data_IF_335689131298
#
_entry.id   IF_335689131298
#
_cell.length_a   1.000
_cell.length_b   1.000
_cell.length_c   1.000
_cell.angle_alpha   90.00
_cell.angle_beta   90.00
_cell.angle_gamma   90.00
#
_symmetry.space_group_name_H-M   'P 1'
#
loop_
_entity.id
_entity.type
_entity.pdbx_description
1 polymer ?
#
# COMPACT_ATOMS: atom_id res chain seq x y z
N UNK A 1 54.10 -55.59 20.09
CA UNK A 1 53.39 -54.37 19.44
C UNK A 1 52.00 -53.37 19.82
N UNK A 2 52.24 -52.80 19.83
CA UNK A 2 51.12 -51.23 19.93
C UNK A 2 50.12 -51.69 21.46
N UNK A 3 50.56 -50.75 22.19
CA UNK A 3 49.51 -50.09 23.04
C UNK A 3 48.84 -49.01 22.47
N UNK A 4 47.57 -48.79 22.87
CA UNK A 4 47.16 -47.83 22.74
C UNK A 4 46.31 -46.94 24.05
N UNK A 5 46.65 -45.96 24.30
CA UNK A 5 46.42 -45.26 25.80
C UNK A 5 44.90 -44.95 25.45
N UNK A 6 44.07 -44.99 26.56
CA UNK A 6 42.37 -44.48 26.88
C UNK A 6 43.21 -43.00 27.65
N UNK A 7 42.66 -42.06 27.30
CA UNK A 7 42.93 -40.79 28.42
C UNK A 7 40.93 -40.57 28.58
N UNK A 8 41.56 -40.30 30.21
CA UNK A 8 40.15 -40.06 31.02
C UNK A 8 40.26 -38.52 31.15
N UNK A 9 39.29 -37.88 30.48
CA UNK A 9 39.21 -36.54 31.24
C UNK A 9 37.86 -36.48 32.23
N UNK A 10 38.18 -35.35 32.91
CA UNK A 10 37.74 -34.65 34.49
C UNK A 10 36.15 -34.11 34.28
N UNK A 11 35.60 -34.80 34.63
CA UNK A 11 34.22 -33.25 34.86
C UNK A 11 34.72 -32.00 35.25
N UNK A 12 33.71 -30.86 35.21
CA UNK A 12 34.33 -30.11 35.18
C UNK A 12 32.68 -29.54 35.34
N UNK A 13 31.60 -29.61 36.28
CA UNK A 13 29.94 -29.11 35.99
C UNK A 13 30.51 -27.37 36.29
N UNK A 14 29.97 -26.98 35.51
CA UNK A 14 29.79 -25.02 35.29
C UNK A 14 28.32 -25.17 35.32
N UNK A 15 27.53 -24.07 35.83
CA UNK A 15 26.78 -23.78 35.21
C UNK A 15 25.88 -23.69 33.58
N UNK A 16 25.00 -24.16 33.63
CA UNK A 16 24.23 -23.56 31.98
C UNK A 16 23.49 -22.79 32.07
N UNK A 17 24.22 -21.17 31.82
CA UNK A 17 23.72 -20.14 32.13
C UNK A 17 22.31 -20.17 30.91
N UNK A 18 20.95 -20.93 31.08
CA UNK A 18 20.29 -19.99 30.22
C UNK A 18 20.09 -18.63 29.97
N UNK A 19 20.88 -18.34 28.44
CA UNK A 19 20.07 -17.19 27.84
C UNK A 19 18.65 -17.06 27.46
N UNK A 20 18.53 -16.57 28.64
CA UNK A 20 16.50 -15.94 28.43
C UNK A 20 17.05 -14.87 27.77
N UNK A 21 16.56 -14.81 26.47
CA UNK A 21 16.67 -13.86 25.44
C UNK A 21 15.02 -13.31 25.71
N UNK A 22 14.36 -12.42 26.85
CA UNK A 22 13.30 -11.98 27.04
C UNK A 22 13.06 -10.83 25.79
N UNK A 23 12.81 -10.92 24.86
CA UNK A 23 12.01 -9.64 24.26
C UNK A 23 11.61 -8.91 25.08
N UNK A 24 11.88 -7.27 24.64
CA UNK A 24 11.61 -6.03 25.75
C UNK A 24 10.11 -5.87 25.66
N UNK A 25 9.56 -5.94 26.90
CA UNK A 25 8.35 -5.87 27.83
C UNK A 25 8.29 -4.05 27.27
N UNK A 26 7.12 -3.53 26.40
CA UNK A 26 6.78 -2.53 26.45
C UNK A 26 5.75 -1.84 27.07
N UNK A 27 6.24 -1.77 28.24
CA UNK A 27 5.04 -0.86 29.41
C UNK A 27 4.47 0.22 28.59
N UNK A 28 2.83 0.01 28.35
CA UNK A 28 1.94 1.06 28.36
C UNK A 28 1.57 1.98 29.51
N UNK A 29 1.19 3.05 29.50
CA UNK A 29 0.52 4.13 30.56
C UNK A 29 -0.77 3.52 30.36
N UNK A 30 -1.30 3.38 31.56
CA UNK A 30 -2.87 3.09 31.46
C UNK A 30 -3.90 4.00 30.84
N UNK A 31 -4.38 4.08 29.78
CA UNK A 31 -5.44 4.71 28.97
C UNK A 31 -6.72 4.40 29.80
N UNK A 32 -7.51 5.60 29.98
CA UNK A 32 -8.48 5.45 30.45
C UNK A 32 -9.73 5.04 29.41
N UNK A 33 -10.34 4.02 29.65
CA UNK A 33 -11.51 4.11 28.75
C UNK A 33 -12.29 4.58 28.37
N UNK A 34 -11.94 5.34 26.71
CA UNK A 34 -13.01 6.40 26.25
C UNK A 34 -14.44 5.26 26.14
N UNK A 35 -15.35 5.86 25.97
CA UNK A 35 -16.56 5.33 25.16
C UNK A 35 -16.73 5.74 24.25
N UNK A 36 -17.49 4.20 23.58
CA UNK A 36 -17.87 4.50 21.84
C UNK A 36 -18.30 5.21 21.21
N UNK A 37 -17.20 6.54 20.99
CA UNK A 37 -17.68 7.63 20.01
C UNK A 37 -18.90 7.79 19.06
N UNK A 38 -19.50 8.17 19.98
CA UNK A 38 -21.05 8.35 18.03
C UNK A 38 -19.95 8.82 17.04
N UNK A 39 -20.15 8.69 16.09
CA UNK A 39 -19.75 9.25 14.49
C UNK A 39 -19.63 10.45 14.76
N UNK A 40 -18.75 11.32 15.12
CA UNK A 40 -18.22 12.68 15.24
C UNK A 40 -18.40 13.04 14.00
N UNK A 41 -18.86 14.26 13.20
CA UNK A 41 -19.42 15.03 11.90
C UNK A 41 -18.01 15.09 11.40
N UNK A 42 -18.04 14.76 9.92
CA UNK A 42 -16.28 14.90 9.63
C UNK A 42 -15.46 16.00 9.98
N UNK A 43 -14.67 16.03 11.07
CA UNK A 43 -13.47 17.41 10.67
C UNK A 43 -13.43 18.36 10.07
N UNK A 44 -13.86 19.82 10.06
CA UNK A 44 -13.45 20.53 9.02
C UNK A 44 -11.89 20.68 8.65
N UNK A 45 -11.98 19.96 7.74
CA UNK A 45 -10.21 19.50 6.55
C UNK A 45 -9.24 20.91 6.49
N UNK A 46 -8.35 20.66 7.13
CA UNK A 46 -7.23 22.00 7.28
C UNK A 46 -7.30 22.48 5.61
N UNK A 47 -6.96 24.12 5.15
CA UNK A 47 -6.51 24.40 4.66
C UNK A 47 -5.40 23.48 3.50
N UNK A 48 -5.77 23.64 1.89
CA UNK A 48 -4.85 22.65 1.11
C UNK A 48 -3.29 23.27 1.58
N UNK A 49 -3.15 24.20 1.92
CA UNK A 49 -1.77 24.83 2.24
C UNK A 49 -0.91 24.04 3.41
N UNK A 50 -2.06 23.62 4.32
CA UNK A 50 -1.55 23.28 5.38
C UNK A 50 -1.45 21.85 5.30
N UNK A 51 -2.01 21.24 5.43
CA UNK A 51 -2.30 19.85 4.58
C UNK A 51 -0.95 19.07 3.72
N UNK A 52 -0.37 20.35 3.04
CA UNK A 52 0.96 19.57 2.06
C UNK A 52 2.10 19.49 3.21
N UNK A 53 2.25 20.39 4.30
CA UNK A 53 3.21 19.49 5.47
C UNK A 53 3.01 18.94 6.26
N UNK A 54 1.60 18.32 6.27
CA UNK A 54 1.46 17.15 7.35
C UNK A 54 1.81 15.56 6.43
N UNK A 55 2.41 15.08 7.32
CA UNK A 55 2.80 13.54 6.97
C UNK A 55 2.83 12.26 8.19
N UNK A 56 1.55 10.96 7.70
CA UNK A 56 1.50 10.03 8.92
C UNK A 56 2.71 10.75 9.67
N UNK A 57 2.60 10.20 11.33
CA UNK A 57 4.02 10.22 12.11
C UNK A 57 4.68 8.78 11.79
N UNK A 58 4.57 8.09 11.20
CA UNK A 58 5.50 7.13 11.08
C UNK A 58 6.47 7.26 9.83
N UNK A 59 5.56 8.25 8.63
CA UNK A 59 6.37 8.61 7.50
C UNK A 59 7.67 9.57 8.12
N UNK A 60 9.17 9.65 8.52
CA UNK A 60 9.73 10.30 8.48
C UNK A 60 10.43 10.99 8.11
N UNK A 61 10.33 12.41 8.17
CA UNK A 61 10.76 13.56 6.68
C UNK A 61 12.07 13.96 7.34
N UNK A 62 12.24 13.49 8.46
CA UNK A 62 13.91 14.14 8.81
C UNK A 62 14.74 13.56 8.13
N UNK A 63 16.31 14.68 7.52
CA UNK A 63 16.97 14.18 6.54
C UNK A 63 16.90 14.82 5.25
N UNK A 64 15.67 15.11 4.85
CA UNK A 64 15.52 15.68 3.17
C UNK A 64 16.06 16.87 3.46
N UNK A 65 16.56 17.27 2.13
CA UNK A 65 16.96 18.34 1.46
C UNK A 65 16.20 18.87 0.67
N UNK A 66 15.79 20.22 0.75
CA UNK A 66 15.08 21.00 -0.41
C UNK A 66 15.89 20.30 -1.78
N UNK A 67 14.46 20.46 -2.67
CA UNK A 67 15.41 19.88 -4.35
C UNK A 67 16.36 21.08 -4.72
N UNK A 68 17.54 20.57 -5.41
CA UNK A 68 18.43 21.60 -6.03
C UNK A 68 17.78 22.69 -6.88
N UNK A 69 17.06 21.32 -7.91
CA UNK A 69 16.51 21.96 -8.99
C UNK A 69 14.96 22.37 -8.82
N UNK A 70 14.60 23.58 -9.22
CA UNK A 70 13.20 23.62 -8.78
C UNK A 70 12.76 24.89 -10.83
N UNK A 71 11.94 24.17 -11.19
CA UNK A 71 11.42 24.27 -12.43
C UNK A 71 9.44 25.00 -12.38
N UNK A 72 9.25 25.97 -12.88
CA UNK A 72 7.98 26.59 -13.18
C UNK A 72 8.16 25.94 -14.63
N UNK A 73 6.45 25.82 -14.79
CA UNK A 73 6.00 25.51 -16.31
C UNK A 73 4.75 26.25 -16.68
N UNK A 74 4.93 27.12 -17.92
CA UNK A 74 3.83 27.72 -17.59
C UNK A 74 2.81 27.28 -18.71
N UNK A 75 1.58 27.29 -18.62
CA UNK A 75 0.38 26.73 -19.41
C UNK A 75 0.13 26.94 -20.83
N UNK A 76 -0.32 28.50 -21.13
CA UNK A 76 -0.48 28.59 -22.59
C UNK A 76 0.53 28.32 -23.63
N UNK A 77 1.75 28.13 -23.01
CA UNK A 77 3.13 28.49 -23.69
C UNK A 77 3.48 26.82 -23.77
N UNK A 78 2.91 26.26 -22.90
CA UNK A 78 3.41 24.76 -22.76
C UNK A 78 2.10 23.77 -23.64
N UNK A 79 1.19 24.31 -23.77
CA UNK A 79 -0.36 24.03 -24.68
C UNK A 79 0.46 24.34 -26.46
N UNK A 80 0.71 25.45 -26.42
CA UNK A 80 1.15 26.15 -27.72
C UNK A 80 2.26 25.33 -28.38
N UNK A 81 3.09 25.06 -27.53
CA UNK A 81 4.38 23.91 -28.19
C UNK A 81 4.43 22.16 -27.60
N UNK A 82 3.12 22.26 -26.74
CA UNK A 82 3.04 20.45 -27.19
C UNK A 82 4.46 19.88 -26.12
N UNK A 83 5.10 20.37 -25.07
CA UNK A 83 5.92 20.01 -24.26
C UNK A 83 5.88 21.50 -23.31
N UNK A 84 6.63 20.72 -22.45
CA UNK A 84 6.88 21.91 -20.78
C UNK A 84 7.94 23.02 -21.61
N UNK A 85 7.32 24.20 -21.20
CA UNK A 85 7.81 25.38 -21.54
C UNK A 85 7.75 26.53 -20.00
N UNK A 86 9.01 26.54 -19.64
CA UNK A 86 9.74 27.21 -18.41
C UNK A 86 9.45 28.65 -18.63
N UNK A 87 9.57 29.05 -17.55
CA UNK A 87 9.73 30.43 -16.69
C UNK A 87 11.26 30.50 -15.93
N UNK A 88 12.02 31.41 -16.96
CA UNK A 88 13.73 31.23 -17.08
C UNK A 88 14.35 30.27 -17.05
N UNK A 89 15.43 29.65 -16.01
CA UNK A 89 15.95 28.21 -16.60
C UNK A 89 15.04 27.57 -17.37
N UNK A 90 15.49 26.89 -18.57
CA UNK A 90 14.28 25.46 -18.57
C UNK A 90 15.76 24.41 -18.58
N UNK A 91 14.50 23.50 -18.92
CA UNK A 91 15.04 21.86 -18.57
C UNK A 91 16.28 21.47 -19.47
N UNK A 92 16.77 22.58 -20.23
CA UNK A 92 17.88 22.13 -21.45
C UNK A 92 18.67 22.62 -20.86
N UNK A 93 19.32 22.99 -19.67
CA UNK A 93 20.11 23.63 -19.06
C UNK A 93 20.59 21.91 -18.15
N UNK A 94 19.84 21.23 -18.20
CA UNK A 94 19.93 20.07 -17.68
C UNK A 94 20.55 19.12 -18.01
N UNK A 95 20.69 19.04 -19.44
CA UNK A 95 20.96 17.77 -20.34
C UNK A 95 20.25 16.59 -20.16
N UNK A 96 19.53 16.62 -19.54
CA UNK A 96 18.11 15.99 -19.36
C UNK A 96 18.55 14.90 -18.12
N UNK A 97 19.50 15.50 -17.07
CA UNK A 97 19.60 15.11 -16.03
C UNK A 97 19.32 15.98 -14.97
N UNK A 98 19.01 15.04 -13.77
CA UNK A 98 18.53 16.04 -12.42
C UNK A 98 19.58 15.41 -10.99
N UNK A 99 20.63 16.15 -10.92
CA UNK A 99 21.20 15.79 -9.36
C UNK A 99 20.95 16.52 -8.10
N UNK A 100 20.59 15.94 -7.41
CA UNK A 100 20.10 16.77 -5.69
C UNK A 100 18.47 16.96 -5.63
N UNK A 101 18.02 16.38 -6.70
CA UNK A 101 16.45 16.43 -6.37
C UNK A 101 15.96 17.69 -7.47
N UNK A 102 14.36 17.59 -7.73
CA UNK A 102 13.67 18.43 -8.51
C UNK A 102 12.27 18.64 -7.88
N UNK A 103 11.81 19.83 -7.99
CA UNK A 103 10.71 20.64 -8.04
C UNK A 103 9.86 21.10 -9.25
N UNK A 104 9.06 19.90 -9.70
CA UNK A 104 8.13 20.72 -10.77
C UNK A 104 6.69 21.48 -10.58
N UNK A 105 6.88 23.01 -10.92
CA UNK A 105 5.65 23.97 -10.54
C UNK A 105 4.79 23.92 -11.79
N UNK A 106 3.37 23.01 -11.82
CA UNK A 106 2.66 24.10 -13.10
C UNK A 106 2.13 24.76 -13.13
N UNK A 107 1.68 25.69 -13.52
CA UNK A 107 0.69 26.88 -13.72
C UNK A 107 -0.74 25.96 -13.53
N UNK A 108 -1.17 26.10 -12.71
CA UNK A 108 -2.55 26.12 -11.95
C UNK A 108 -4.09 26.51 -13.61
N UNK A 109 -3.69 27.23 -13.95
CA UNK A 109 -4.79 28.18 -15.06
C UNK A 109 -4.17 28.44 -16.19
N UNK A 110 -4.93 28.24 -17.05
CA UNK A 110 -4.19 29.22 -18.85
C UNK A 110 -4.82 30.92 -18.67
N UNK A 111 -4.73 31.55 -19.66
CA UNK A 111 -4.40 33.00 -19.73
C UNK A 111 -6.33 33.25 -19.73
N UNK A 112 -7.28 32.59 -20.22
CA UNK A 112 -8.58 32.63 -19.71
C UNK A 112 -8.70 32.08 -18.00
N UNK A 113 -8.16 32.08 -17.27
CA UNK A 113 -8.23 31.98 -15.87
C UNK A 113 -8.71 30.39 -15.69
N UNK A 114 -9.18 29.37 -16.59
CA UNK A 114 -9.47 28.09 -16.21
C UNK A 114 -8.41 26.75 -16.18
N UNK A 115 -8.73 25.97 -15.44
CA UNK A 115 -7.75 24.64 -15.02
C UNK A 115 -7.12 24.69 -16.02
N UNK A 116 -5.72 24.08 -16.00
CA UNK A 116 -4.97 24.12 -17.10
C UNK A 116 -4.96 22.82 -17.52
N UNK A 117 -4.76 22.61 -18.89
CA UNK A 117 -5.01 20.84 -19.45
C UNK A 117 -3.48 21.28 -19.92
N UNK A 118 -2.22 20.11 -19.90
CA UNK A 118 -1.18 19.55 -20.52
C UNK A 118 -1.49 18.67 -21.49
N UNK A 119 -1.17 19.18 -23.03
CA UNK A 119 -1.23 17.74 -24.08
C UNK A 119 -0.36 16.66 -24.32
N UNK A 120 0.41 16.39 -22.92
CA UNK A 120 1.60 15.48 -22.89
C UNK A 120 1.59 14.98 -21.93
N UNK A 121 2.69 13.92 -21.00
CA UNK A 121 3.15 13.33 -20.23
C UNK A 121 3.93 13.70 -19.69
N UNK A 122 4.03 14.07 -18.37
CA UNK A 122 5.34 15.20 -17.77
C UNK A 122 6.83 14.65 -18.03
N UNK A 123 7.85 15.23 -18.40
CA UNK A 123 9.05 15.25 -18.51
C UNK A 123 9.35 15.02 -17.49
N UNK A 124 10.36 13.48 -17.25
CA UNK A 124 11.28 12.87 -16.34
C UNK A 124 12.74 12.92 -16.20
N UNK A 125 13.66 14.18 -16.16
CA UNK A 125 14.52 14.09 -15.79
C UNK A 125 15.78 12.41 -15.46
N UNK A 126 16.92 12.18 -15.98
CA UNK A 126 17.43 10.83 -15.72
C UNK A 126 18.15 11.59 -13.91
N UNK A 127 17.88 10.84 -13.28
CA UNK A 127 18.74 11.08 -12.14
C UNK A 127 19.88 10.47 -11.74
N UNK A 128 20.74 11.75 -11.52
CA UNK A 128 22.07 11.67 -10.98
C UNK A 128 22.53 11.90 -9.88
N UNK A 129 23.81 11.18 -9.60
CA UNK A 129 24.74 11.72 -7.99
C UNK A 129 24.30 10.98 -6.78
N UNK A 130 24.43 11.90 -5.82
CA UNK A 130 23.60 11.99 -4.73
C UNK A 130 22.61 11.51 -4.14
N UNK A 131 21.93 10.53 -4.08
CA UNK A 131 20.12 10.25 -3.73
C UNK A 131 20.20 10.44 -2.69
N UNK A 132 20.89 9.88 -1.12
CA UNK A 132 20.56 10.51 0.09
C UNK A 132 20.37 12.05 0.55
N UNK A 133 19.05 12.12 1.02
CA UNK A 133 18.10 13.17 1.07
C UNK A 133 17.34 13.62 -0.11
N UNK A 134 17.26 13.18 -0.82
CA UNK A 134 17.08 14.05 -1.95
C UNK A 134 15.12 13.98 -2.51
N UNK A 135 14.75 14.94 -2.76
CA UNK A 135 13.51 14.82 -2.88
C UNK A 135 12.94 15.36 -4.24
N UNK A 136 11.83 14.75 -5.12
CA UNK A 136 11.33 14.71 -6.38
C UNK A 136 9.65 15.18 -6.32
N UNK A 137 9.38 16.39 -6.67
CA UNK A 137 8.10 17.39 -6.38
C UNK A 137 7.44 17.41 -7.88
N UNK A 138 6.68 17.53 -7.82
CA UNK A 138 5.32 17.39 -8.83
C UNK A 138 4.56 18.06 -8.39
N UNK A 139 4.22 18.89 -8.65
CA UNK A 139 2.68 19.53 -8.27
C UNK A 139 2.17 20.94 -8.69
N UNK A 140 1.05 21.39 -8.48
CA UNK A 140 0.09 22.25 -9.56
C UNK A 140 1.01 23.64 -8.75
N UNK A 141 0.83 24.81 -8.83
CA UNK A 141 1.34 26.13 -8.24
C UNK A 141 -0.25 26.91 -7.29
N UNK A 142 -0.94 26.29 -7.72
CA UNK A 142 -2.14 26.85 -6.48
C UNK A 142 -2.37 25.85 -5.77
N UNK A 143 -2.49 25.31 -4.55
CA UNK A 143 -2.81 24.53 -3.88
C UNK A 143 -4.31 23.98 -3.74
N UNK A 144 -4.27 22.89 -4.05
CA UNK A 144 -5.96 22.69 -4.33
C UNK A 144 -6.80 22.73 -5.93
N UNK A 145 -6.00 23.18 -6.41
CA UNK A 145 -5.99 23.72 -7.90
C UNK A 145 -5.40 22.61 -8.94
N UNK A 146 -6.17 21.75 -9.10
CA UNK A 146 -5.67 20.40 -10.16
C UNK A 146 -4.95 20.73 -11.56
N UNK A 147 -4.03 20.39 -12.01
CA UNK A 147 -3.73 20.89 -13.16
C UNK A 147 -3.68 19.17 -13.86
N UNK A 148 -4.21 19.21 -15.19
CA UNK A 148 -4.18 18.00 -15.79
C UNK A 148 -3.54 17.72 -17.15
N UNK A 149 -2.77 16.50 -16.92
CA UNK A 149 -1.71 15.77 -17.85
C UNK A 149 -2.82 15.07 -18.86
N UNK A 150 -2.87 15.07 -20.03
CA UNK A 150 -3.98 14.25 -20.91
C UNK A 150 -3.83 14.19 -22.52
N UNK A 151 -3.15 12.52 -22.52
CA UNK A 151 -2.22 12.13 -23.80
C UNK A 151 -2.91 11.08 -24.30
N UNK A 152 -3.01 10.70 -25.67
CA UNK A 152 -3.22 9.79 -26.29
C UNK A 152 -1.72 8.47 -26.11
N UNK A 153 -0.81 9.03 -26.21
CA UNK A 153 0.61 8.32 -25.97
C UNK A 153 0.39 7.17 -25.37
N UNK A 154 0.72 6.03 -26.10
CA UNK A 154 0.74 4.52 -25.73
C UNK A 154 2.15 4.57 -24.32
N UNK A 155 3.02 4.95 -24.36
CA UNK A 155 3.76 5.23 -23.46
C UNK A 155 3.93 6.32 -22.43
N UNK A 156 2.82 7.04 -22.45
CA UNK A 156 2.41 8.11 -21.31
C UNK A 156 2.34 7.50 -19.57
N UNK A 157 3.97 8.24 -18.70
CA UNK A 157 3.74 8.22 -17.50
C UNK A 157 4.50 8.88 -16.31
N UNK A 158 3.92 8.91 -15.37
CA UNK A 158 5.27 9.71 -14.77
C UNK A 158 5.87 8.22 -13.98
N UNK A 159 7.30 8.07 -14.76
CA UNK A 159 8.69 6.99 -14.30
C UNK A 159 9.15 7.68 -13.32
N UNK A 160 9.28 7.10 -12.08
CA UNK A 160 10.45 7.55 -10.99
C UNK A 160 11.07 6.06 -10.92
N UNK A 161 12.07 6.27 -11.80
CA UNK A 161 13.05 4.73 -11.53
C UNK A 161 14.63 4.92 -10.74
N UNK A 162 14.82 4.68 -9.50
CA UNK A 162 15.64 4.24 -9.10
C UNK A 162 16.64 3.10 -8.57
N UNK A 163 17.15 2.81 -8.89
CA UNK A 163 18.13 1.39 -8.21
C UNK A 163 19.40 1.32 -7.55
N UNK A 164 19.26 0.43 -6.80
CA UNK A 164 20.43 0.27 -5.70
C UNK A 164 20.31 1.52 -4.70
N UNK A 165 19.54 1.72 -4.31
CA UNK A 165 19.91 3.08 -3.67
C UNK A 165 20.25 3.21 -2.08
N UNK A 166 20.50 1.95 -1.60
CA UNK A 166 21.57 1.56 -0.25
C UNK A 166 20.55 2.28 0.52
N UNK A 167 21.17 3.12 1.31
CA UNK A 167 21.16 3.38 2.90
C UNK A 167 20.38 4.82 2.34
N UNK A 168 20.21 5.49 1.32
CA UNK A 168 19.87 6.71 1.05
C UNK A 168 18.13 7.00 1.74
N UNK A 169 18.17 8.15 1.95
CA UNK A 169 16.55 8.35 1.92
C UNK A 169 15.79 9.61 1.12
N UNK A 170 14.86 8.62 0.31
CA UNK A 170 14.30 9.59 -0.71
C UNK A 170 12.83 9.40 -0.91
N UNK A 171 12.95 11.16 -1.01
CA UNK A 171 10.90 11.17 -1.21
C UNK A 171 10.62 11.43 -2.75
N UNK A 172 9.53 11.19 -2.84
CA UNK A 172 8.65 11.50 -3.41
C UNK A 172 7.17 12.30 -3.55
N UNK A 173 6.95 12.94 -4.03
CA UNK A 173 5.66 13.73 -4.00
C UNK A 173 4.87 14.63 -4.96
N UNK A 174 3.25 13.96 -5.56
CA UNK A 174 2.56 14.00 -6.62
C UNK A 174 1.58 14.94 -5.86
N UNK A 175 1.54 16.11 -6.24
CA UNK A 175 0.44 16.93 -5.52
C UNK A 175 -0.54 18.14 -6.68
N UNK A 176 -1.57 17.76 -6.51
CA UNK A 176 -3.03 18.18 -7.19
C UNK A 176 -2.56 18.40 -8.56
N UNK A 177 -2.58 17.24 -9.00
CA UNK A 177 -2.31 16.81 -10.70
C UNK A 177 -3.21 15.22 -11.14
N UNK A 178 -3.82 15.24 -11.93
CA UNK A 178 -4.27 14.86 -12.84
C UNK A 178 -3.75 13.76 -13.97
N UNK A 179 -3.03 13.15 -13.84
CA UNK A 179 -3.01 11.71 -15.02
C UNK A 179 -4.10 11.36 -15.60
N UNK A 180 -4.30 11.84 -16.87
CA UNK A 180 -5.49 10.92 -17.80
C UNK A 180 -4.91 10.41 -19.10
N UNK A 181 -4.13 9.42 -18.77
CA UNK A 181 -3.75 8.81 -20.14
C UNK A 181 -4.59 7.39 -21.07
N UNK A 182 -5.46 7.89 -21.30
CA UNK A 182 -6.48 7.10 -21.95
C UNK A 182 -5.90 6.32 -23.00
N UNK A 183 -4.80 6.62 -23.43
CA UNK A 183 -4.15 5.46 -24.59
C UNK A 183 -2.54 4.47 -24.20
N UNK A 184 -2.82 4.92 -22.93
CA UNK A 184 -1.33 4.39 -22.58
C UNK A 184 -1.03 2.72 -21.70
N UNK A 185 -1.20 2.02 -22.90
CA UNK A 185 -1.32 0.39 -22.90
C UNK A 185 0.23 -0.23 -22.73
N UNK A 186 1.18 0.56 -22.42
CA UNK A 186 2.44 -0.27 -22.78
C UNK A 186 3.36 -0.56 -21.17
N UNK A 187 2.84 1.10 -20.24
CA UNK A 187 3.95 1.26 -18.97
C UNK A 187 3.14 0.16 -18.16
N UNK A 188 3.29 0.02 -16.77
CA UNK A 188 2.92 -0.86 -15.95
C UNK A 188 2.06 0.17 -15.10
N UNK A 189 2.65 1.10 -14.64
CA UNK A 189 1.72 2.11 -14.26
C UNK A 189 1.46 3.56 -14.83
N UNK A 190 0.32 4.33 -14.61
CA UNK A 190 0.50 5.75 -15.02
C UNK A 190 1.28 6.20 -14.10
N UNK A 191 1.25 6.46 -12.39
CA UNK A 191 2.28 6.15 -11.56
C UNK A 191 2.89 5.49 -11.42
N UNK A 192 4.53 5.62 -12.11
CA UNK A 192 5.53 4.07 -11.79
C UNK A 192 6.13 3.90 -11.43
N UNK A 193 6.38 3.99 -9.99
CA UNK A 193 7.17 3.94 -8.89
C UNK A 193 8.63 2.82 -8.80
N UNK A 194 9.66 2.50 -9.83
CA UNK A 194 10.30 1.90 -9.54
C UNK A 194 11.38 2.52 -8.70
N UNK A 195 11.48 2.02 -7.57
CA UNK A 195 12.51 2.50 -6.90
C UNK A 195 12.98 1.16 -5.86
N UNK A 196 14.07 0.48 -6.35
CA UNK A 196 14.71 -0.94 -5.62
C UNK A 196 16.24 -0.29 -4.59
N UNK A 197 16.13 -1.79 -4.44
CA UNK A 197 17.81 -2.05 -3.36
C UNK A 197 17.62 -0.75 -2.36
N UNK A 198 16.81 -0.40 -2.12
CA UNK A 198 16.97 0.00 -0.69
C UNK A 198 16.78 -1.05 0.64
N UNK A 199 18.00 -0.58 1.45
CA UNK A 199 18.11 -1.36 2.67
C UNK A 199 17.99 -0.50 3.67
N UNK A 200 17.32 -0.88 5.21
CA UNK A 200 17.53 -0.80 6.30
C UNK A 200 19.01 -0.02 6.79
N UNK A 201 19.43 1.42 7.20
CA UNK A 201 18.06 2.57 7.78
C UNK A 201 17.16 3.29 6.46
N UNK A 202 17.79 2.80 5.17
CA UNK A 202 17.46 3.66 3.81
C UNK A 202 15.96 3.51 3.71
N UNK A 203 15.17 4.80 3.11
CA UNK A 203 13.65 4.24 2.92
C UNK A 203 13.55 5.42 1.32
N UNK A 204 12.18 4.97 0.93
CA UNK A 204 11.72 5.50 -0.02
C UNK A 204 10.25 6.15 0.23
N UNK A 205 9.99 7.25 0.43
CA UNK A 205 8.59 7.56 0.35
C UNK A 205 8.12 8.24 -0.28
N UNK A 206 6.55 7.46 -0.65
CA UNK A 206 5.59 8.56 -1.80
C UNK A 206 4.61 9.10 -1.31
N UNK A 207 4.65 10.25 -1.67
CA UNK A 207 2.60 10.94 -1.28
C UNK A 207 2.30 11.06 -2.71
N UNK A 208 1.07 10.89 -2.63
CA UNK A 208 -0.04 10.82 -3.25
C UNK A 208 -0.90 11.64 -3.24
N UNK A 209 -1.44 13.12 -3.48
CA UNK A 209 -2.42 13.74 -2.53
C UNK A 209 -3.38 14.81 -3.74
N UNK A 210 -4.51 14.98 -3.31
CA UNK A 210 -5.68 15.80 -4.29
C UNK A 210 -4.87 15.23 -5.70
N UNK A 211 -5.07 13.85 -6.00
CA UNK A 211 -4.59 13.57 -7.33
C UNK A 211 -5.33 12.75 -8.09
N UNK A 212 -5.82 12.71 -9.33
CA UNK A 212 -6.32 11.90 -10.34
C UNK A 212 -5.23 10.87 -11.04
N UNK A 213 -5.44 9.25 -11.00
CA UNK A 213 -4.68 8.83 -11.80
C UNK A 213 -5.47 7.67 -12.70
N UNK A 214 -5.56 8.18 -13.80
CA UNK A 214 -5.92 7.03 -14.76
C UNK A 214 -4.82 6.80 -16.05
N UNK A 215 -5.08 5.97 -16.22
CA UNK A 215 -4.41 5.23 -17.32
C UNK A 215 -3.04 4.04 -17.14
N UNK A 216 -2.03 3.69 -17.65
CA UNK A 216 -1.27 2.47 -17.64
C UNK A 216 -2.15 0.51 -17.79
N UNK A 217 -1.33 -0.39 -17.34
CA UNK A 217 -1.44 -1.17 -17.38
C UNK A 217 -2.47 -1.27 -15.84
N UNK A 218 -1.79 -0.11 -14.86
CA UNK A 218 -2.30 -0.12 -13.66
C UNK A 218 -2.35 1.29 -13.07
N UNK A 219 -3.06 1.95 -12.69
CA UNK A 219 -3.61 3.49 -12.58
C UNK A 219 -1.89 3.44 -11.65
N UNK A 220 -1.50 2.94 -10.45
CA UNK A 220 -0.27 3.12 -9.21
C UNK A 220 0.13 1.64 -9.53
N UNK A 221 1.66 1.58 -9.72
CA UNK A 221 2.50 0.60 -9.40
C UNK A 221 3.52 0.86 -8.46
N UNK A 222 4.10 -0.22 -7.87
CA UNK A 222 4.85 -0.10 -6.60
C UNK A 222 5.39 -1.22 -6.41
N UNK A 223 6.76 -1.66 -6.39
CA UNK A 223 7.05 -2.81 -6.94
C UNK A 223 7.80 -2.79 -5.60
N UNK A 224 7.77 -4.17 -4.84
CA UNK A 224 8.99 -4.27 -3.59
C UNK A 224 10.24 -3.58 -3.21
N UNK A 225 10.24 -3.19 -1.99
CA UNK A 225 11.58 -2.89 -1.03
C UNK A 225 10.85 -2.04 -0.08
N UNK A 226 12.21 -1.41 0.71
CA UNK A 226 11.65 -0.79 1.79
C UNK A 226 11.41 1.43 1.24
N UNK A 227 9.90 0.86 1.12
CA UNK A 227 9.11 2.22 0.50
C UNK A 227 7.51 2.18 1.39
N UNK A 228 7.73 3.83 1.56
CA UNK A 228 6.69 4.11 2.45
C UNK A 228 5.46 4.64 1.48
N UNK A 229 4.31 4.39 0.99
CA UNK A 229 3.51 5.00 0.28
C UNK A 229 2.30 5.35 0.85
N UNK A 230 2.12 6.87 1.14
CA UNK A 230 0.62 7.65 1.48
C UNK A 230 0.01 8.45 0.02
N UNK A 231 -1.04 7.66 0.39
CA UNK A 231 -2.47 8.58 -0.96
C UNK A 231 -3.30 9.34 -0.33
N UNK A 232 -3.46 10.35 -0.46
CA UNK A 232 -4.86 11.16 0.14
C UNK A 232 -5.58 11.71 -0.94
N UNK A 233 -7.17 11.90 -0.59
CA UNK A 233 -8.08 12.61 -1.01
C UNK A 233 -7.77 12.70 -2.71
N UNK A 234 -7.39 11.33 -3.08
CA UNK A 234 -7.10 10.76 -4.71
C UNK A 234 -8.19 9.62 -4.96
N UNK A 235 -8.19 9.95 -6.23
CA UNK A 235 -9.52 9.18 -7.64
C UNK A 235 -8.27 8.86 -8.61
N UNK A 236 -8.67 7.01 -7.79
CA UNK A 236 -7.33 6.02 -8.90
C UNK A 236 -8.76 5.42 -9.15
N UNK A 237 -7.97 5.38 -10.67
CA UNK A 237 -9.31 5.03 -11.86
C UNK A 237 -8.57 4.34 -13.00
N UNK A 238 -9.03 3.03 -13.03
CA UNK A 238 -8.96 1.87 -14.16
C UNK A 238 -7.58 1.78 -14.67
N UNK A 239 -7.22 0.85 -15.76
CA UNK A 239 -6.58 0.51 -16.52
C UNK A 239 -6.86 0.67 -17.89
N UNK A 240 -5.76 0.64 -18.60
CA UNK A 240 -5.98 0.71 -20.13
C UNK A 240 -5.76 -0.50 -20.59
N UNK A 241 -4.90 -1.42 -20.14
CA UNK A 241 -4.09 -2.24 -20.50
C UNK A 241 -4.86 -3.30 -21.31
N UNK A 242 -4.03 -4.12 -22.12
CA UNK A 242 -4.93 -5.34 -22.84
C UNK A 242 -4.16 -6.65 -22.38
N UNK A 243 -4.44 -7.07 -21.09
CA UNK A 243 -4.04 -8.55 -20.49
C UNK A 243 -4.65 -9.10 -19.54
N UNK A 244 -4.88 -10.50 -19.34
CA UNK A 244 -5.86 -10.81 -18.12
C UNK A 244 -4.74 -10.97 -16.66
N UNK A 245 -3.73 -10.46 -16.64
CA UNK A 245 -2.82 -11.53 -15.58
C UNK A 245 -2.05 -10.27 -14.60
N UNK A 246 -2.32 -8.68 -15.14
CA UNK A 246 -1.30 -8.24 -14.79
C UNK A 246 -2.32 -6.79 -14.11
N UNK A 247 -3.50 -6.77 -14.59
CA UNK A 247 -4.32 -5.80 -14.83
C UNK A 247 -4.86 -5.75 -13.21
N UNK A 248 -4.77 -4.41 -12.69
CA UNK A 248 -5.08 -3.79 -11.21
C UNK A 248 -5.37 -2.44 -11.39
N UNK A 249 -6.38 -1.81 -10.53
CA UNK A 249 -5.98 0.18 -10.70
C UNK A 249 -4.69 0.10 -9.73
N UNK A 250 -4.69 -0.13 -8.72
CA UNK A 250 -2.84 -0.38 -8.02
C UNK A 250 -2.64 -1.93 -7.59
N UNK A 251 -0.96 -1.85 -8.30
CA UNK A 251 -0.32 -3.03 -8.06
C UNK A 251 0.44 -2.50 -6.98
N UNK A 252 0.40 -2.78 -5.96
CA UNK A 252 1.37 -2.66 -4.79
C UNK A 252 1.88 -4.12 -4.18
N UNK A 253 3.23 -4.26 -4.50
CA UNK A 253 4.22 -5.75 -4.44
C UNK A 253 4.65 -5.53 -3.02
N UNK A 254 4.79 -5.86 -1.96
CA UNK A 254 6.01 -6.23 -0.75
C UNK A 254 6.57 -4.59 -0.34
N UNK A 255 5.93 -3.61 -0.48
CA UNK A 255 6.50 -2.05 0.55
C UNK A 255 6.26 -2.45 1.77
N UNK A 256 6.96 -1.54 2.34
CA UNK A 256 6.71 -1.84 3.70
C UNK A 256 5.32 -0.99 4.19
N UNK A 257 4.75 -0.22 3.90
CA UNK A 257 3.61 0.70 4.20
C UNK A 257 2.62 0.95 2.70
N UNK A 258 1.46 0.77 2.83
CA UNK A 258 0.42 1.03 1.51
C UNK A 258 -0.47 2.10 2.79
N UNK A 259 -0.65 3.23 2.84
CA UNK A 259 -1.93 3.98 3.34
C UNK A 259 -2.74 4.64 2.66
N UNK A 260 -3.59 4.46 2.37
CA UNK A 260 -5.17 5.41 1.28
C UNK A 260 -5.72 5.98 2.58
N UNK A 261 -6.51 7.55 2.47
CA UNK A 261 -6.87 8.02 3.59
C UNK A 261 -7.87 9.07 2.24
N UNK A 262 -9.21 9.19 2.59
CA UNK A 262 -10.18 9.78 1.85
C UNK A 262 -10.01 9.51 0.19
N UNK A 263 -10.41 7.90 -0.43
CA UNK A 263 -9.58 7.83 -1.93
C UNK A 263 -10.03 7.14 -2.29
N UNK A 264 -10.60 7.11 -3.35
CA UNK A 264 -11.72 6.16 -4.65
C UNK A 264 -10.53 5.64 -5.19
N UNK A 265 -10.98 4.24 -5.31
CA UNK A 265 -10.65 3.43 -6.14
C UNK A 265 -11.51 2.61 -7.02
N UNK A 266 -11.75 2.61 -8.00
CA UNK A 266 -12.27 2.02 -9.18
C UNK A 266 -11.80 1.65 -10.77
N UNK A 267 -12.81 1.29 -11.80
CA UNK A 267 -12.30 1.71 -12.87
C UNK A 267 -11.87 0.65 -13.64
N UNK A 268 -11.48 -0.34 -12.75
CA UNK A 268 -11.05 -1.91 -13.38
C UNK A 268 -11.69 -2.89 -14.54
N UNK A 269 -11.16 -2.92 -15.56
CA UNK A 269 -12.17 -3.54 -16.62
C UNK A 269 -11.49 -4.80 -16.51
N UNK A 270 -12.86 -6.03 -16.40
CA UNK A 270 -12.65 -7.06 -17.12
C UNK A 270 -11.66 -7.39 -18.43
N UNK A 271 -10.98 -8.39 -18.60
CA UNK A 271 -10.85 -9.00 -19.47
C UNK A 271 -11.71 -9.94 -20.40
N UNK A 272 -12.57 -9.08 -21.49
CA UNK A 272 -13.37 -10.07 -22.52
C UNK A 272 -14.63 -10.29 -20.99
N UNK A 273 -14.21 -12.06 -20.70
CA UNK A 273 -15.55 -12.46 -20.02
C UNK A 273 -14.80 -13.40 -19.16
N UNK A 274 -13.37 -12.48 -18.73
CA UNK A 274 -13.08 -13.81 -17.51
C UNK A 274 -12.75 -12.60 -16.70
N UNK A 275 -12.99 -13.21 -15.18
CA UNK A 275 -12.61 -12.31 -13.71
C UNK A 275 -11.21 -11.89 -13.77
N UNK A 276 -11.13 -10.55 -13.99
CA UNK A 276 -9.76 -10.08 -14.04
C UNK A 276 -9.55 -8.85 -13.62
N UNK A 277 -8.53 -8.47 -12.57
CA UNK A 277 -8.35 -7.48 -11.80
C UNK A 277 -9.19 -7.49 -10.62
N UNK A 278 -7.95 -7.27 -9.62
CA UNK A 278 -8.42 -6.27 -8.55
C UNK A 278 -8.19 -5.09 -8.68
N UNK A 279 -9.53 -4.31 -7.84
CA UNK A 279 -9.23 -2.36 -8.13
C UNK A 279 -7.69 -2.29 -6.82
N UNK A 280 -8.10 -2.47 -5.70
CA UNK A 280 -6.55 -2.90 -5.01
C UNK A 280 -5.87 -4.21 -5.05
N UNK A 281 -5.06 -4.28 -4.97
CA UNK A 281 -3.68 -5.02 -5.04
C UNK A 281 -2.50 -4.97 -3.58
N UNK A 282 -3.12 -5.19 -2.73
CA UNK A 282 -1.98 -4.59 -1.67
C UNK A 282 -1.64 -5.43 -1.33
N UNK A 283 -0.07 -5.88 -1.46
CA UNK A 283 0.83 -6.82 -0.46
C UNK A 283 1.97 -5.81 0.34
N UNK A 284 1.97 -4.63 1.04
CA UNK A 284 2.27 -4.19 1.95
C UNK A 284 2.28 -4.87 3.21
N UNK A 285 3.61 -4.68 3.88
CA UNK A 285 3.48 -5.40 5.49
C UNK A 285 2.55 -4.64 6.17
N UNK A 286 2.43 -3.22 6.16
CA UNK A 286 1.07 -2.76 6.67
C UNK A 286 0.50 -1.53 5.94
N UNK A 287 -1.06 -2.58 5.96
CA UNK A 287 -2.28 -1.63 4.90
C UNK A 287 -3.08 -0.77 6.26
N UNK A 288 -3.32 0.30 5.53
CA UNK A 288 -3.67 1.51 6.21
C UNK A 288 -5.02 2.12 5.36
N UNK A 289 -6.23 1.94 5.66
CA UNK A 289 -7.36 2.78 5.08
C UNK A 289 -8.22 2.92 6.02
N UNK A 290 -8.44 4.34 5.28
CA UNK A 290 -9.04 5.42 6.55
C UNK A 290 -10.09 6.18 5.40
N UNK A 291 -11.25 5.80 5.29
CA UNK A 291 -12.59 6.33 4.92
C UNK A 291 -12.32 6.29 3.06
N UNK A 292 -11.65 4.83 2.69
CA UNK A 292 -11.59 4.61 1.30
C UNK A 292 -12.69 3.88 1.03
N UNK A 293 -12.95 4.41 -0.58
CA UNK A 293 -13.80 3.47 -1.29
C UNK A 293 -13.26 2.79 -2.56
N UNK A 294 -13.76 1.86 -2.87
CA UNK A 294 -13.29 0.79 -3.22
C UNK A 294 -14.37 0.10 -4.17
N UNK A 295 -14.36 0.33 -5.52
CA UNK A 295 -16.43 0.06 -6.35
C UNK A 295 -15.62 -0.27 -7.68
N UNK A 296 -16.21 -1.77 -8.04
CA UNK A 296 -15.99 -2.64 -9.62
C UNK A 296 -16.61 -1.88 -10.72
N UNK A 297 -17.08 -0.93 -10.65
CA UNK A 297 -17.84 0.20 -11.42
C UNK A 297 -16.43 0.47 -12.28
N UNK A 298 -17.08 0.32 -13.65
CA UNK A 298 -16.11 -0.27 -14.70
C UNK A 298 -16.07 1.75 -15.20
N UNK A 299 -14.56 1.67 -16.12
CA UNK A 299 -14.80 3.05 -16.67
C UNK A 299 -15.03 2.93 -18.17
N UNK A 300 -14.78 1.89 -18.81
CA UNK A 300 -15.26 2.20 -20.19
C UNK A 300 -15.67 0.72 -20.76
N UNK A 301 -15.44 -0.55 -20.07
CA UNK A 301 -16.37 -1.62 -20.19
C UNK A 301 -17.12 -2.57 -19.24
N UNK A 302 -16.59 -4.14 -18.88
CA UNK A 302 -17.32 -4.74 -17.86
C UNK A 302 -16.90 -4.38 -17.01
N UNK A 303 -16.97 -4.64 -15.26
CA UNK A 303 -17.21 -4.83 -13.79
C UNK A 303 -16.64 -5.80 -14.09
N UNK A 304 -15.15 -5.63 -12.83
CA UNK A 304 -14.47 -6.99 -12.67
C UNK A 304 -15.25 -7.79 -11.54
N UNK A 305 -15.66 -9.65 -12.09
CA UNK A 305 -16.08 -10.39 -10.91
C UNK A 305 -14.90 -10.62 -10.36
N UNK A 306 -13.47 -9.94 -10.10
CA UNK A 306 -12.72 -10.21 -8.94
C UNK A 306 -13.49 -9.99 -6.94
N UNK A 307 -12.89 -10.55 -6.55
CA UNK A 307 -12.76 -9.95 -4.88
C UNK A 307 -11.93 -8.44 -5.32
N UNK A 308 -12.76 -7.14 -5.04
CA UNK A 308 -12.27 -5.53 -5.09
C UNK A 308 -11.14 -5.47 -4.55
N UNK A 309 -10.79 -6.17 -3.17
CA UNK A 309 -9.92 -5.93 -2.51
C UNK A 309 -8.65 -7.02 -2.50
N UNK A 310 -7.27 -7.02 -3.07
CA UNK A 310 -6.36 -8.25 -3.08
C UNK A 310 -4.85 -7.86 -1.86
N UNK A 311 -5.50 -8.15 -0.81
CA UNK A 311 -4.07 -7.71 0.40
C UNK A 311 -3.88 -9.30 0.48
N UNK A 312 -2.63 -9.31 1.10
CA UNK A 312 -1.53 -10.13 1.84
C UNK A 312 -2.34 -10.44 3.31
N UNK A 313 -2.31 -11.82 3.64
CA UNK A 313 -2.59 -12.27 5.06
C UNK A 313 -1.27 -12.19 5.60
N UNK A 314 -0.33 -11.95 5.09
CA UNK A 314 1.06 -11.40 6.01
C UNK A 314 0.87 -10.19 6.17
N UNK A 315 1.69 -10.13 7.36
CA UNK A 315 1.11 -8.37 7.94
C UNK A 315 0.24 -7.73 8.74
N UNK A 316 -0.38 -6.83 8.61
CA UNK A 316 -1.22 -5.89 8.99
C UNK A 316 -1.95 -5.01 8.33
N UNK A 317 -3.16 -5.21 8.54
CA UNK A 317 -3.83 -4.22 8.27
C UNK A 317 -4.99 -3.52 9.11
N UNK A 318 -4.98 -2.57 8.99
CA UNK A 318 -6.25 -1.38 9.76
C UNK A 318 -6.88 -0.86 9.04
N UNK A 319 -8.39 -0.71 9.35
CA UNK A 319 -8.73 -0.12 8.01
C UNK A 319 -10.20 0.69 8.85
N UNK A 320 -10.41 1.71 8.36
CA UNK A 320 -11.75 2.30 9.28
C UNK A 320 -12.68 3.10 7.89
N UNK A 321 -13.85 2.65 8.36
CA UNK A 321 -14.60 3.46 7.15
C UNK A 321 -14.96 2.68 5.67
N UNK A 322 -14.41 1.67 5.52
CA UNK A 322 -13.98 1.40 3.89
C UNK A 322 -15.77 1.17 3.67
N UNK A 323 -15.51 1.86 2.16
CA UNK A 323 -16.67 1.65 1.66
C UNK A 323 -16.15 0.58 0.30
N UNK A 324 -17.31 -0.21 -0.01
CA UNK A 324 -17.02 -1.20 -1.05
C UNK A 324 -18.41 -1.41 -1.61
N UNK A 325 -18.50 -0.83 -2.87
CA UNK A 325 -19.66 -1.29 -4.16
C UNK A 325 -19.27 -2.41 -5.05
N UNK A 326 -20.14 -3.12 -5.14
CA UNK A 326 -19.96 -4.04 -5.94
C UNK A 326 -21.11 -3.63 -7.20
N UNK A 327 -20.89 -3.31 -8.50
CA UNK A 327 -21.87 -3.84 -9.20
C UNK A 327 -21.98 -4.74 -10.27
N UNK A 328 -23.07 -5.10 -10.35
CA UNK A 328 -23.18 -6.68 -11.54
C UNK A 328 -22.08 -6.83 -12.72
N UNK A 329 -21.14 -7.77 -12.55
CA UNK A 329 -20.15 -8.07 -13.36
C UNK A 329 -20.66 -9.05 -14.65
N UNK A 330 -20.33 -9.10 -15.63
CA UNK A 330 -20.87 -9.92 -16.71
C UNK A 330 -20.57 -11.46 -16.33
N UNK A 331 -19.88 -12.19 -15.27
CA UNK A 331 -19.56 -13.42 -15.20
C UNK A 331 -20.35 -13.15 -13.75
N UNK A 332 -20.64 -14.65 -13.00
CA UNK A 332 -20.46 -15.21 -11.69
C UNK A 332 -19.39 -14.59 -11.30
N UNK A 333 -18.91 -13.60 -9.93
CA UNK A 333 -18.25 -12.76 -9.01
C UNK A 333 -17.95 -14.24 -8.27
N UNK A 334 -16.84 -13.97 -7.93
CA UNK A 334 -16.07 -14.80 -6.79
C UNK A 334 -16.75 -14.36 -5.57
N UNK A 335 -17.08 -15.31 -4.60
CA UNK A 335 -17.58 -15.02 -3.38
C UNK A 335 -16.29 -14.16 -2.65
N UNK A 336 -16.51 -13.42 -1.68
CA UNK A 336 -16.08 -12.04 -0.93
C UNK A 336 -15.26 -10.99 -1.78
N UNK A 337 -15.63 -9.90 -1.00
CA UNK A 337 -15.01 -8.59 -1.42
C UNK A 337 -13.73 -8.27 -1.68
N UNK A 338 -13.37 -8.69 -0.06
CA UNK A 338 -11.75 -8.93 0.23
C UNK A 338 -11.58 -10.07 0.06
N UNK A 339 -9.84 -10.30 -0.21
CA UNK A 339 -9.39 -11.56 -0.10
C UNK A 339 -7.83 -11.19 0.42
N UNK A 340 -7.92 -11.84 2.05
CA UNK A 340 -6.81 -11.81 2.31
C UNK A 340 -5.71 -12.94 2.32
N UNK A 341 -5.00 -12.97 0.97
CA UNK A 341 -4.37 -14.22 0.91
C UNK A 341 -3.13 -14.34 1.40
N UNK A 342 -2.87 -16.13 1.19
CA UNK A 342 -1.68 -16.34 1.87
C UNK A 342 -0.91 -17.49 1.14
N UNK A 343 -0.92 -17.09 -0.45
CA UNK A 343 -0.55 -18.11 -0.97
C UNK A 343 1.14 -17.36 -1.67
N UNK A 344 1.18 -15.61 -1.86
CA UNK A 344 2.41 -15.54 -2.03
C UNK A 344 2.80 -14.52 -1.71
N UNK A 345 4.27 -14.22 -1.31
CA UNK A 345 5.45 -13.37 -0.55
C UNK A 345 6.21 -12.43 -1.64
N UNK A 346 5.94 -11.23 -1.45
CA UNK A 346 6.31 -10.25 -2.16
C UNK A 346 7.28 -9.18 -1.73
N UNK A 347 6.83 -8.81 -0.47
CA UNK A 347 8.09 -7.92 0.45
C UNK A 347 9.06 -8.84 0.97
N UNK A 348 10.57 -8.08 1.21
CA UNK A 348 11.74 -8.78 1.91
C UNK A 348 11.25 -9.64 3.16
N UNK A 349 12.06 -10.91 3.36
CA UNK A 349 12.04 -11.47 4.54
C UNK A 349 12.06 -11.62 5.45
N UNK A 350 13.14 -10.49 5.68
CA UNK A 350 12.92 -9.88 6.58
C UNK A 350 11.62 -8.89 7.33
N UNK A 351 10.81 -8.97 6.73
CA UNK A 351 9.55 -7.74 6.88
C UNK A 351 8.53 -8.88 7.42
N UNK A 352 9.10 -10.36 7.88
CA UNK A 352 7.64 -11.03 8.28
C UNK A 352 8.25 -11.68 10.02
N UNK A 353 7.73 -10.89 10.69
CA UNK A 353 8.53 -11.10 11.73
C UNK A 353 8.20 -12.88 12.59
N UNK A 354 7.39 -13.11 11.96
CA UNK A 354 7.07 -14.89 12.11
C UNK A 354 7.13 -15.59 10.83
N UNK A 355 6.90 -17.14 11.45
CA UNK A 355 6.93 -17.94 10.06
C UNK A 355 6.23 -17.97 8.97
N UNK A 356 6.04 -17.76 7.71
CA UNK A 356 4.99 -17.46 6.96
C UNK A 356 4.24 -18.53 6.34
N UNK A 357 4.89 -19.67 6.72
CA UNK A 357 4.91 -21.28 6.73
C UNK A 357 4.03 -21.70 8.40
N UNK A 358 3.10 -22.50 8.19
CA UNK A 358 1.99 -23.27 8.91
C UNK A 358 3.48 -24.76 9.44
N UNK A 359 4.32 -24.87 9.90
CA UNK A 359 5.47 -25.77 10.46
C UNK A 359 5.15 -26.56 11.70
N UNK A 360 4.37 -25.95 11.94
CA UNK A 360 4.16 -26.31 13.80
C UNK A 360 5.41 -26.11 14.69
N UNK A 361 5.79 -24.86 14.19
CA UNK A 361 6.33 -24.25 15.63
C UNK A 361 5.65 -23.58 16.32
N UNK A 362 4.12 -23.19 15.72
CA UNK A 362 3.24 -22.10 16.49
C UNK A 362 2.29 -23.08 16.58
N UNK A 363 1.45 -22.63 17.62
CA UNK A 363 0.29 -23.28 18.10
C UNK A 363 -0.68 -22.28 18.51
N UNK A 364 -2.23 -21.79 17.80
CA UNK A 364 -2.91 -20.72 18.76
C UNK A 364 -3.26 -20.81 19.85
N UNK A 365 -3.49 -20.01 20.90
CA UNK A 365 -3.54 -20.52 22.13
C UNK A 365 -5.11 -20.76 22.30
N UNK A 366 -5.81 -20.98 23.43
CA UNK A 366 -7.10 -21.72 23.57
C UNK A 366 -7.81 -20.41 24.29
N UNK A 367 -7.47 -18.94 23.89
CA UNK A 367 -8.02 -18.01 24.15
C UNK A 367 -7.01 -17.19 22.93
N UNK A 368 -8.20 -17.44 21.77
CA UNK A 368 -6.86 -16.45 20.21
C UNK A 368 -7.22 -14.99 20.88
N UNK A 369 -7.93 -14.31 21.16
CA UNK A 369 -8.17 -12.56 20.97
C UNK A 369 -7.18 -12.18 21.90
N UNK A 370 -6.54 -13.61 23.02
CA UNK A 370 -5.70 -12.61 24.12
C UNK A 370 -4.09 -13.15 23.99
N UNK A 371 -4.00 -13.15 21.82
CA UNK A 371 -2.29 -13.67 21.34
C UNK A 371 -2.60 -12.56 19.86
N UNK A 372 -3.20 -11.72 19.74
CA UNK A 372 -2.99 -10.43 18.58
C UNK A 372 -1.84 -10.16 18.65
N UNK A 373 -0.97 -9.89 19.60
CA UNK A 373 0.24 -9.26 19.50
C UNK A 373 1.78 -10.13 18.70
N UNK A 374 0.99 -11.33 18.74
CA UNK A 374 1.97 -12.83 18.30
C UNK A 374 1.25 -13.09 16.53
N UNK A 375 0.16 -12.70 16.22
CA UNK A 375 -0.17 -12.80 15.01
C UNK A 375 -0.24 -11.89 13.81
N UNK A 376 -0.17 -12.45 12.60
CA UNK A 376 -0.18 -11.26 11.47
C UNK A 376 -2.05 -11.04 11.76
N UNK A 377 -2.37 -9.51 11.60
CA UNK A 377 -3.61 -9.04 12.30
C UNK A 377 -4.37 -8.09 10.87
N UNK A 378 -5.22 -8.23 10.90
CA UNK A 378 -6.25 -7.62 10.07
C UNK A 378 -7.48 -6.99 10.70
N UNK A 379 -7.29 -5.79 10.86
CA UNK A 379 -8.88 -5.03 11.87
C UNK A 379 -9.67 -4.38 10.60
N UNK A 380 -10.99 -4.51 10.63
CA UNK A 380 -11.68 -3.61 9.69
C UNK A 380 -12.86 -3.25 10.92
N UNK A 381 -13.09 -2.11 10.31
CA UNK A 381 -13.88 -1.06 11.34
C UNK A 381 -15.24 -0.13 10.77
N UNK A 382 -16.00 -0.39 10.96
CA UNK A 382 -17.50 0.62 10.23
C UNK A 382 -16.54 -0.12 8.47
N UNK A 383 -17.20 -1.31 8.02
CA UNK A 383 -17.14 -1.45 6.79
C UNK A 383 -18.67 -1.46 6.30
N UNK A 384 -18.66 -0.99 4.87
CA UNK A 384 -20.23 -0.69 4.25
C UNK A 384 -20.31 -1.37 2.86
N UNK A 385 -20.66 -2.38 2.91
CA UNK A 385 -20.92 -2.95 1.60
C UNK A 385 -22.37 -2.84 0.63
N UNK A 386 -22.17 -1.70 -0.53
CA UNK A 386 -23.39 -1.69 -1.31
C UNK A 386 -23.23 -2.93 -2.48
N UNK A 387 -23.98 -4.22 -2.96
CA UNK A 387 -24.07 -4.92 -4.15
C UNK A 387 -24.95 -4.93 -4.91
N UNK A 388 -24.68 -5.50 -5.93
CA UNK A 388 -26.08 -5.92 -6.88
C UNK A 388 -26.72 -7.28 -6.37
N UNK A 389 -26.50 -7.57 -5.23
CA UNK A 389 -26.70 -9.14 -4.72
C UNK A 389 -26.35 -8.88 -3.71
N UNK A 390 -27.34 -9.79 -2.00
CA UNK A 390 -26.92 -10.08 -0.93
C UNK A 390 -25.29 -10.92 -1.04
N UNK A 391 -24.38 -10.28 -0.48
CA UNK A 391 -22.76 -10.79 -0.52
C UNK A 391 -22.74 -11.94 0.16
N UNK A 392 -22.61 -13.46 -0.45
CA UNK A 392 -22.11 -14.18 1.04
C UNK A 392 -21.41 -14.02 2.47
N UNK A 393 -20.00 -13.07 2.19
CA UNK A 393 -19.85 -12.77 3.03
C UNK A 393 -18.75 -11.11 2.51
N UNK A 394 -17.96 -10.58 3.43
CA UNK A 394 -17.30 -9.77 2.59
C UNK A 394 -15.70 -9.66 2.73
N UNK A 395 -14.94 -10.24 3.82
CA UNK A 395 -13.64 -10.87 3.59
C UNK A 395 -13.19 -12.63 4.03
N UNK A 396 -12.50 -13.13 3.40
CA UNK A 396 -12.27 -14.28 3.63
C UNK A 396 -10.62 -14.01 3.72
N UNK A 397 -9.95 -14.65 4.93
CA UNK A 397 -8.72 -15.26 4.90
C UNK A 397 -8.62 -16.34 4.79
N UNK A 398 -8.00 -16.59 3.95
CA UNK A 398 -7.06 -17.67 2.99
C UNK A 398 -6.19 -18.68 4.38
N UNK A 399 -6.67 -19.89 4.26
CA UNK A 399 -5.48 -20.63 5.06
C UNK A 399 -4.33 -20.63 4.92
N UNK A 400 -3.40 -20.45 5.66
CA UNK A 400 -1.88 -20.34 5.79
C UNK A 400 -0.84 -21.39 4.99
N UNK A 401 -0.53 -21.70 4.17
CA UNK A 401 0.30 -22.86 3.51
C UNK A 401 1.83 -23.79 4.61
N UNK A 402 1.74 -24.88 4.50
CA UNK A 402 2.82 -25.51 4.47
C UNK A 402 4.17 -25.68 4.44
N UNK A 403 4.46 -25.00 3.27
CA UNK A 403 5.43 -25.19 2.03
C UNK A 403 5.30 -24.72 1.31
N UNK A 404 6.73 -24.17 0.82
CA UNK A 404 6.96 -23.13 -0.55
C UNK A 404 6.98 -24.14 -1.68
N UNK A 405 5.75 -23.22 -2.65
CA UNK A 405 6.52 -23.89 -3.79
C UNK A 405 7.69 -23.92 -4.87
N UNK A 406 8.41 -25.32 -5.21
CA UNK A 406 10.13 -25.63 -5.45
C UNK A 406 10.33 -24.05 -6.41
N UNK A 407 11.48 -23.52 -5.72
CA UNK A 407 12.01 -22.75 -6.19
C UNK A 407 11.41 -21.29 -6.51
N UNK A 408 10.62 -21.12 -5.51
CA UNK A 408 10.08 -19.86 -5.90
C UNK A 408 9.67 -19.45 -4.25
N UNK A 409 8.87 -17.88 -4.26
CA UNK A 409 8.43 -17.29 -3.04
C UNK A 409 7.46 -17.83 -2.54
N UNK A 410 6.20 -18.54 -3.40
CA UNK A 410 5.14 -18.88 -4.17
C UNK A 410 5.12 -20.06 -2.40
N UNK A 411 3.92 -19.62 -1.54
CA UNK A 411 3.66 -20.56 -0.49
C UNK A 411 2.32 -21.54 -1.09
N UNK A 412 2.67 -22.55 -0.98
CA UNK A 412 1.81 -23.43 -1.58
C UNK A 412 0.23 -23.63 -0.60
N UNK A 413 -1.26 -23.53 -0.99
CA UNK A 413 -1.97 -23.28 -0.50
C UNK A 413 -2.72 -24.27 -0.11
N UNK A 414 -3.40 -24.67 0.77
CA UNK A 414 -3.56 -25.79 1.48
C UNK A 414 -4.51 -26.00 2.26
N UNK A 415 -5.65 -26.98 1.83
CA UNK A 415 -6.90 -27.40 2.85
C UNK A 415 -6.31 -28.61 3.77
N UNK A 416 -5.19 -28.59 4.49
CA UNK A 416 -4.71 -29.50 4.95
C UNK A 416 -3.97 -28.92 6.19
N UNK A 417 -3.84 -27.41 6.51
CA UNK A 417 -3.30 -26.55 7.65
C UNK A 417 -4.82 -26.62 8.48
N UNK A 418 -4.13 -27.10 9.90
CA UNK A 418 -5.13 -27.30 10.95
C UNK A 418 -5.15 -25.71 11.20
N UNK A 419 -6.52 -25.17 11.92
CA UNK A 419 -7.14 -23.87 12.00
C UNK A 419 -5.70 -23.33 13.02
N UNK A 420 -5.82 -24.47 14.36
CA UNK A 420 -4.62 -24.23 15.60
C UNK A 420 -3.26 -23.44 14.86
N UNK A 421 -2.63 -24.27 13.96
CA UNK A 421 -1.48 -24.34 13.57
C UNK A 421 -1.10 -22.63 12.65
N UNK A 422 -2.35 -22.31 12.02
CA UNK A 422 -2.22 -20.88 11.66
C UNK A 422 -1.78 -19.73 12.46
N UNK A 423 -0.87 -18.35 11.99
CA UNK A 423 -0.89 -17.71 13.06
C UNK A 423 -1.01 -15.96 12.06
N UNK A 424 -2.20 -16.40 11.94
CA UNK A 424 -3.48 -15.26 11.81
C UNK A 424 -4.39 -15.05 12.08
N UNK A 425 -4.88 -13.71 12.51
CA UNK A 425 -6.13 -13.56 12.36
C UNK A 425 -7.04 -12.40 12.21
N UNK A 426 -8.15 -12.55 11.85
CA UNK A 426 -8.54 -11.32 11.34
C UNK A 426 -10.19 -10.96 12.05
N UNK A 427 -10.41 -9.46 12.43
CA UNK A 427 -11.40 -8.97 13.39
C UNK A 427 -12.11 -7.96 12.21
N UNK A 428 -13.50 -8.05 12.37
CA UNK A 428 -14.64 -7.06 12.02
C UNK A 428 -15.22 -6.32 12.72
N UNK A 429 -15.33 -5.05 12.80
CA UNK A 429 -16.35 -4.45 14.25
C UNK A 429 -17.18 -3.79 13.18
N UNK A 430 -18.52 -4.05 13.09
CA UNK A 430 -20.05 -3.03 12.74
C UNK A 430 -19.93 -3.12 10.98
N UNK A 431 -19.68 -4.14 10.62
CA UNK A 431 -20.01 -4.49 9.20
C UNK A 431 -21.19 -4.33 8.64
N UNK A 432 -21.58 -3.65 8.08
CA UNK A 432 -22.84 -3.49 7.61
C UNK A 432 -23.04 -3.46 6.09
N UNK A 433 -24.34 -3.55 5.23
CA UNK A 433 -25.06 -3.06 3.95
C UNK A 433 -25.77 -4.60 3.25
N UNK A 434 -25.07 -4.89 2.22
CA UNK A 434 -26.17 -5.66 1.45
C UNK A 434 -24.86 -7.16 1.71
N UNK A 435 -25.21 -7.29 2.82
CA UNK A 435 -24.22 -8.88 3.50
C UNK A 435 -25.02 -10.14 4.12
N UNK A 436 -24.24 -10.93 3.94
CA UNK A 436 -24.99 -11.61 4.67
C UNK A 436 -24.51 -11.97 6.44
N UNK A 437 -22.76 -12.18 6.14
CA UNK A 437 -21.79 -11.93 7.34
C UNK A 437 -20.75 -11.37 6.99
N UNK A 438 -20.01 -11.28 8.12
CA UNK A 438 -19.07 -10.74 7.78
C UNK A 438 -17.22 -11.08 7.01
N UNK A 439 -17.77 -11.96 7.78
CA UNK A 439 -16.20 -13.40 7.57
C UNK A 439 -17.35 -14.27 6.56
N UNK A 440 -15.83 -15.35 5.72
CA UNK A 440 -15.85 -16.80 5.17
C UNK A 440 -15.80 -17.84 6.77
N UNK A 441 -16.12 -18.68 6.40
CA UNK A 441 -15.94 -19.74 7.42
C UNK A 441 -14.44 -20.22 7.98
N UNK A 442 -14.02 -19.62 7.20
CA UNK A 442 -12.66 -20.55 7.16
C UNK A 442 -11.13 -19.02 8.06
N UNK A 443 -10.61 -19.71 8.73
CA UNK A 443 -9.31 -19.02 9.43
C UNK A 443 -9.65 -18.48 11.16
N UNK A 444 -9.12 -18.02 11.90
CA UNK A 444 -9.06 -17.46 13.31
C UNK A 444 -10.10 -15.74 12.51
N UNK A 445 -11.18 -15.66 11.96
CA UNK A 445 -12.10 -14.53 12.34
C UNK A 445 -13.34 -14.53 13.11
N UNK A 446 -13.66 -13.18 13.26
CA UNK A 446 -14.08 -12.56 14.38
C UNK A 446 -15.25 -11.53 14.07
N UNK A 447 -16.58 -11.45 14.09
CA UNK A 447 -17.03 -10.72 13.85
C UNK A 447 -17.60 -9.66 15.59
N UNK A 448 -17.92 -8.66 15.25
CA UNK A 448 -18.15 -7.73 16.61
C UNK A 448 -17.70 -8.22 17.84
N UNK A 449 -16.41 -9.12 18.41
CA UNK A 449 -15.80 -9.58 19.20
C UNK A 449 -15.88 -8.80 20.35
N UNK A 450 -16.95 -9.45 21.39
CA UNK A 450 -15.66 -8.47 23.11
C UNK A 450 -14.06 -8.68 22.90
N UNK A 451 -13.42 -7.88 23.09
CA UNK A 451 -12.24 -7.71 23.51
C UNK A 451 -12.03 -7.90 25.02
N UNK A 452 -10.84 -8.69 25.31
CA UNK A 452 -10.04 -9.19 26.65
C UNK A 452 -9.50 -8.14 26.60
N UNK A 453 -9.21 -7.41 28.36
CA UNK A 453 -8.54 -6.30 28.70
C UNK A 453 -7.09 -6.77 28.04
N UNK A 454 -6.51 -5.38 27.41
CA UNK A 454 -5.01 -5.37 26.72
C UNK A 454 -5.12 -5.50 25.74
N UNK A 455 -6.62 -6.47 24.74
CA UNK A 455 -6.28 -6.31 23.68
C UNK A 455 -7.16 -5.12 22.80
N UNK A 456 -6.97 -3.95 23.42
CA UNK A 456 -8.25 -2.89 23.13
C UNK A 456 -7.51 -1.79 21.46
N UNK A 457 -6.43 -1.85 21.82
CA UNK A 457 -4.84 -1.55 21.05
C UNK A 457 -5.01 -1.69 19.69
N UNK A 458 -6.11 -2.89 19.07
CA UNK A 458 -6.16 -3.06 18.09
C UNK A 458 -7.19 -2.11 17.02
N UNK A 459 -8.44 -1.36 18.48
CA UNK A 459 -9.34 -0.25 17.92
C UNK A 459 -8.57 0.99 18.16
N UNK A 460 -7.48 1.35 18.39
CA UNK A 460 -6.66 2.75 18.32
C UNK A 460 -5.56 2.38 17.18
N UNK A 461 -5.82 3.79 16.06
CA UNK A 461 -5.11 3.81 14.81
C UNK A 461 -3.62 3.63 14.44
N UNK A 462 -3.39 4.37 16.32
CA UNK A 462 -2.18 4.66 16.23
C UNK A 462 -1.14 3.69 17.09
N UNK A 463 -1.91 3.16 18.33
CA UNK A 463 -1.33 1.96 18.44
C UNK A 463 -1.13 0.47 17.97
N UNK A 464 -2.40 0.32 16.61
CA UNK A 464 -2.06 -0.61 16.29
C UNK A 464 -0.56 -0.02 15.14
N UNK A 465 -0.48 0.45 14.45
CA UNK A 465 0.13 1.13 13.28
C UNK A 465 1.77 0.97 14.25
N UNK A 466 1.87 1.64 15.17
CA UNK A 466 3.32 1.31 16.13
C UNK A 466 4.00 -0.02 16.51
N UNK A 467 2.99 -0.68 16.72
CA UNK A 467 2.65 -2.19 17.08
C UNK A 467 3.23 -3.02 15.90
N UNK A 468 3.00 -2.32 14.70
CA UNK A 468 2.90 -3.54 13.44
C UNK A 468 4.70 -3.00 13.02
N UNK A 469 4.78 -1.20 13.02
CA UNK A 469 5.99 -1.25 12.56
C UNK A 469 7.37 -1.49 13.53
N UNK A 470 7.21 -1.82 15.31
CA UNK A 470 7.51 -1.87 15.59
C UNK A 470 8.62 -3.99 16.18
N UNK A 471 7.33 -4.29 15.33
CA UNK A 471 7.67 -5.50 15.25
C UNK A 471 8.67 -6.01 13.92
N UNK A 472 9.06 -4.95 13.08
CA UNK A 472 9.92 -4.89 12.20
C UNK A 472 11.15 -3.81 12.49
N UNK A 473 11.25 -2.85 13.42
CA UNK A 473 11.99 -2.20 13.77
C UNK A 473 11.91 -1.29 13.18
N UNK A 474 10.51 -0.77 12.64
CA UNK A 474 10.84 0.87 11.69
C UNK A 474 10.05 2.05 12.69
#
# INVERSE_FOLDING_TARGET
MLALACPLLFGVTGPIVASDSALPRIDYAPLTAETPAQAQAPEAKAPPQERDRLYPFYMPMKGLRAPAIRLRIKCDASRAAGHEVYDGRGADELYGRAEGGYEFIYEALDGQGQPCVYPFAPWMPQITGALDGTQYIMRSSIPGRQVTFRTGDEWATIDLRMFDIGPARVHFELRDVALDFPGAIQPMGALHLEVTGAKKPGLFTAVVRRARIYGGKNAIFAPSGETMLYVEDSDIAGNVGTSADQQHTTYINGILVSHFRDTALHGQQAWQNVASGHQLKDKAYLRIYENVSVSNRPNRSTASAMPLIDASAYGFTWSEGLQIERIRPAQDPRDGLVDLRSEMLYGDPASYPWSVLADGSWQMPAQPLAALDKVYLSVFINTTVRSFRQEPYVFTLRPQGTAFAPGTTTVEGTDRTARGQQRMASLAFGTSGDVARPYSPQGWTYADPALPPGAQWVLNREAFIRHALGLIGR
#
